data_IF_395696627747
#
_entry.id   IF_395696627747
#
_cell.length_a   1.000
_cell.length_b   1.000
_cell.length_c   1.000
_cell.angle_alpha   90.00
_cell.angle_beta   90.00
_cell.angle_gamma   90.00
#
_symmetry.space_group_name_H-M   'P 1'
#
loop_
_entity.id
_entity.type
_entity.pdbx_description
1 polymer ?
#
# COMPACT_ATOMS: atom_id res chain seq x y z
N UNK A 1 8.80 38.37 10.96
CA UNK A 1 9.12 37.50 12.13
C UNK A 1 7.27 37.09 12.04
N UNK A 2 6.29 37.25 11.60
CA UNK A 2 4.76 36.65 11.67
C UNK A 2 4.99 35.34 10.37
N UNK A 3 5.78 35.61 9.75
CA UNK A 3 5.54 34.13 8.36
C UNK A 3 6.30 32.98 9.14
N UNK A 4 6.80 32.90 10.02
CA UNK A 4 7.39 31.74 10.24
C UNK A 4 6.61 30.48 10.94
N UNK A 5 5.73 31.57 11.73
CA UNK A 5 4.54 30.10 12.33
C UNK A 5 3.70 30.04 11.80
N UNK A 6 3.21 30.51 10.92
CA UNK A 6 2.31 30.05 9.63
C UNK A 6 3.11 29.04 8.71
N UNK A 7 4.12 29.08 8.37
CA UNK A 7 5.65 28.22 7.64
C UNK A 7 5.54 27.15 8.65
N UNK A 8 5.49 27.30 9.69
CA UNK A 8 5.61 25.79 10.91
C UNK A 8 4.41 25.14 10.61
N UNK A 9 3.17 25.89 11.25
CA UNK A 9 1.84 25.21 10.88
C UNK A 9 1.61 24.64 9.94
N UNK A 10 1.45 25.08 8.87
CA UNK A 10 1.81 24.33 7.26
C UNK A 10 2.55 23.20 6.97
N UNK A 11 3.89 23.44 7.81
CA UNK A 11 4.85 22.30 7.54
C UNK A 11 3.66 20.84 8.28
N UNK A 12 3.44 21.10 9.65
CA UNK A 12 2.57 20.13 10.75
C UNK A 12 1.44 19.45 10.00
N UNK A 13 0.40 20.30 9.80
CA UNK A 13 -0.74 20.17 8.83
C UNK A 13 -0.03 19.31 7.48
N UNK A 14 1.11 19.05 6.63
CA UNK A 14 1.03 18.62 5.53
C UNK A 14 1.68 16.90 5.68
N UNK A 15 2.62 17.21 7.39
CA UNK A 15 2.88 16.12 7.97
C UNK A 15 2.47 15.44 8.28
N UNK A 16 0.97 15.82 8.92
CA UNK A 16 -0.10 14.90 9.56
C UNK A 16 -0.67 14.39 8.49
N UNK A 17 -1.15 14.71 7.42
CA UNK A 17 -1.52 14.31 6.17
C UNK A 17 -0.45 13.36 5.40
N UNK A 18 0.78 13.71 5.43
CA UNK A 18 1.20 12.76 4.93
C UNK A 18 1.72 11.45 5.43
N UNK A 19 1.87 11.52 7.10
CA UNK A 19 1.86 10.12 8.34
C UNK A 19 0.81 9.37 8.28
N UNK A 20 -0.52 10.13 8.30
CA UNK A 20 -1.73 9.48 8.10
C UNK A 20 -1.89 8.46 7.18
N UNK A 21 -1.30 8.61 5.66
CA UNK A 21 -1.86 8.15 4.74
C UNK A 21 -0.33 7.23 4.61
N UNK A 22 1.20 7.45 5.40
CA UNK A 22 1.92 6.46 5.25
C UNK A 22 1.61 5.58 6.04
N UNK A 23 0.89 5.49 7.23
CA UNK A 23 0.41 4.89 8.86
C UNK A 23 -0.41 3.83 8.03
N UNK A 24 -2.00 4.48 7.43
CA UNK A 24 -2.77 3.55 6.71
C UNK A 24 -2.56 2.56 5.64
N UNK A 25 -1.07 2.98 4.69
CA UNK A 25 -0.97 2.22 3.62
C UNK A 25 0.17 1.05 4.38
N UNK A 26 0.63 1.29 5.90
CA UNK A 26 1.66 0.53 6.36
C UNK A 26 0.25 -0.80 6.98
N UNK A 27 -0.48 0.25 7.22
CA UNK A 27 -1.50 -1.50 8.20
C UNK A 27 -2.56 -1.66 6.99
N UNK A 28 -2.76 -0.98 6.16
CA UNK A 28 -3.28 -1.91 5.09
C UNK A 28 -1.87 -3.21 4.21
N UNK A 29 -0.44 -2.56 4.04
CA UNK A 29 0.07 -3.51 4.06
C UNK A 29 0.32 -5.02 4.72
N UNK A 30 -0.06 -4.49 5.81
CA UNK A 30 0.04 -5.72 7.00
C UNK A 30 -1.28 -7.00 7.05
N UNK A 31 -2.64 -6.23 6.56
CA UNK A 31 -3.78 -6.58 6.23
C UNK A 31 -3.42 -7.55 5.36
N UNK A 32 -3.04 -7.52 4.33
CA UNK A 32 -2.29 -8.37 3.17
C UNK A 32 -1.42 -9.27 3.74
N UNK A 33 -0.17 -9.36 4.16
CA UNK A 33 1.09 -9.78 4.25
C UNK A 33 0.73 -10.54 5.31
N UNK A 34 0.67 -11.87 5.76
CA UNK A 34 0.08 -12.33 6.92
C UNK A 34 1.07 -12.66 7.31
N UNK A 35 2.45 -13.81 6.28
CA UNK A 35 3.29 -14.76 7.36
C UNK A 35 4.83 -14.09 7.70
N UNK A 36 4.45 -12.18 7.48
CA UNK A 36 5.44 -11.71 8.11
C UNK A 36 6.91 -11.54 7.36
N UNK A 37 6.75 -11.67 5.91
CA UNK A 37 8.13 -12.01 5.25
C UNK A 37 8.23 -11.01 4.46
N UNK A 38 7.80 -9.38 4.60
CA UNK A 38 7.70 -8.52 3.89
C UNK A 38 7.09 -8.17 2.43
N UNK A 39 6.54 -9.42 2.02
CA UNK A 39 6.34 -9.72 0.48
C UNK A 39 4.66 -9.83 0.64
N UNK A 40 4.26 -9.44 -0.31
CA UNK A 40 2.49 -9.95 -0.79
C UNK A 40 2.70 -10.99 -1.56
N UNK A 41 2.40 -11.96 -1.64
CA UNK A 41 2.15 -13.02 -2.49
C UNK A 41 0.84 -13.15 -3.08
N UNK A 42 0.59 -13.75 -4.25
CA UNK A 42 -0.51 -14.11 -5.21
C UNK A 42 -1.85 -14.63 -3.96
N UNK A 43 -1.36 -15.70 -3.11
CA UNK A 43 -2.26 -16.48 -1.92
C UNK A 43 -2.83 -15.55 -1.31
N UNK A 44 -1.95 -14.43 -0.78
CA UNK A 44 -2.06 -13.58 0.36
C UNK A 44 -3.16 -12.33 -0.03
N UNK A 45 -2.97 -11.97 -1.25
CA UNK A 45 -3.81 -11.69 -2.15
C UNK A 45 -5.14 -11.92 -2.26
N UNK A 46 -5.22 -12.48 -3.10
CA UNK A 46 -6.35 -13.28 -2.95
C UNK A 46 -7.43 -14.00 -1.73
N UNK A 47 -6.85 -13.95 -0.70
CA UNK A 47 -7.15 -14.37 0.78
C UNK A 47 -7.52 -12.84 0.90
N UNK A 48 -6.89 -12.30 1.63
CA UNK A 48 -7.63 -10.56 1.83
C UNK A 48 -8.78 -10.14 1.19
N UNK A 49 -8.83 -10.21 -0.55
CA UNK A 49 -9.88 -9.72 -1.19
C UNK A 49 -10.98 -10.24 -1.12
N UNK A 50 -10.74 -11.95 -1.42
CA UNK A 50 -11.86 -13.18 -0.94
C UNK A 50 -12.66 -12.28 0.50
N UNK A 51 -11.71 -12.07 1.62
CA UNK A 51 -12.30 -12.21 3.03
C UNK A 51 -12.92 -10.41 2.87
N UNK A 52 -12.67 -9.55 2.17
CA UNK A 52 -13.04 -8.10 1.80
C UNK A 52 -14.29 -8.28 1.12
N UNK A 53 -14.99 -9.97 0.57
CA UNK A 53 -16.32 -9.66 -0.41
C UNK A 53 -16.27 -9.70 -1.33
N UNK A 54 -15.20 -9.72 -2.23
CA UNK A 54 -14.59 -9.22 -3.34
C UNK A 54 -14.28 -10.69 -4.04
N UNK A 55 -14.33 -11.81 -4.83
CA UNK A 55 -14.14 -12.98 -5.47
C UNK A 55 -13.43 -12.56 -6.61
N UNK A 56 -12.37 -12.13 -6.55
CA UNK A 56 -11.03 -12.18 -7.92
C UNK A 56 -10.98 -13.70 -8.21
N UNK A 57 -11.19 -13.78 -9.32
CA UNK A 57 -10.57 -14.55 -9.85
C UNK A 57 -9.16 -14.91 -9.89
N UNK A 58 -8.53 -16.40 -10.53
CA UNK A 58 -6.93 -16.44 -10.60
C UNK A 58 -6.30 -15.57 -11.57
N UNK A 59 -6.84 -15.38 -13.00
CA UNK A 59 -6.14 -14.37 -13.48
C UNK A 59 -6.20 -13.10 -13.02
N UNK A 60 -7.52 -12.29 -12.87
CA UNK A 60 -7.60 -11.34 -12.03
C UNK A 60 -6.54 -10.76 -11.26
N UNK A 61 -6.00 -12.04 -9.77
CA UNK A 61 -5.16 -11.94 -9.09
C UNK A 61 -3.53 -12.12 -9.62
N UNK A 62 -3.38 -12.22 -10.46
CA UNK A 62 -2.22 -12.41 -11.51
C UNK A 62 -1.86 -11.46 -11.92
N UNK A 63 -3.17 -11.17 -12.59
CA UNK A 63 -3.17 -9.44 -13.45
C UNK A 63 -2.60 -8.35 -12.39
N UNK A 64 -3.46 -8.40 -11.01
CA UNK A 64 -2.70 -7.73 -10.78
C UNK A 64 -1.57 -7.82 -9.65
N UNK A 65 -0.95 -8.99 -9.69
CA UNK A 65 0.72 -8.76 -9.42
C UNK A 65 1.27 -8.42 -10.49
N UNK A 66 1.26 -8.82 -11.67
CA UNK A 66 1.91 -8.57 -13.20
C UNK A 66 2.22 -7.32 -12.99
N UNK A 67 0.71 -5.88 -12.59
CA UNK A 67 0.92 -5.00 -12.78
C UNK A 67 1.58 -4.54 -11.46
N UNK A 68 1.71 -5.23 -10.32
CA UNK A 68 2.34 -4.04 -9.36
C UNK A 68 4.09 -5.09 -9.16
N UNK A 69 4.11 -5.79 -10.06
CA UNK A 69 5.77 -6.79 -9.59
C UNK A 69 6.45 -5.79 -10.47
N UNK A 70 7.14 -4.78 -9.95
CA UNK A 70 8.18 -4.21 -10.66
C UNK A 70 9.61 -4.72 -11.46
N UNK A 71 9.88 -5.34 -10.28
CA UNK A 71 11.60 -5.90 -10.39
C UNK A 71 11.41 -7.78 -10.33
N UNK A 72 10.29 -8.48 -10.76
CA UNK A 72 9.92 -9.86 -11.48
C UNK A 72 10.26 -10.94 -10.51
N UNK A 73 10.01 -10.61 -9.10
CA UNK A 73 10.18 -11.21 -8.18
C UNK A 73 8.94 -12.42 -7.91
N UNK A 74 8.08 -12.19 -8.42
CA UNK A 74 6.48 -12.87 -8.56
C UNK A 74 5.64 -11.97 -7.25
N UNK A 75 6.30 -11.42 -5.94
CA UNK A 75 5.36 -10.73 -4.72
C UNK A 75 5.08 -9.36 -5.46
N UNK A 76 4.84 -8.70 -4.40
CA UNK A 76 4.28 -7.46 -3.61
C UNK A 76 5.66 -6.82 -2.96
N UNK A 77 6.61 -6.36 -3.10
CA UNK A 77 7.10 -5.75 -2.02
C UNK A 77 6.53 -4.34 -1.61
N UNK A 78 6.68 -3.49 -0.10
CA UNK A 78 6.18 -2.41 0.31
C UNK A 78 6.04 -1.32 -0.90
N UNK A 79 7.33 -1.13 -1.31
CA UNK A 79 7.41 0.31 -2.10
C UNK A 79 6.56 -0.18 -3.66
N UNK A 80 5.99 -1.25 -3.95
CA UNK A 80 5.38 -1.50 -5.04
C UNK A 80 3.84 -1.50 -4.30
N UNK A 81 3.78 -2.17 -3.26
CA UNK A 81 2.47 -1.63 -3.39
C UNK A 81 1.83 -0.35 -3.04
N UNK A 82 2.70 0.65 -2.33
CA UNK A 82 2.76 2.43 -2.22
C UNK A 82 2.54 2.71 -3.31
N UNK A 83 3.09 2.29 -4.41
CA UNK A 83 3.00 2.63 -5.87
C UNK A 83 1.94 2.62 -6.85
N UNK A 84 1.44 1.66 -6.63
CA UNK A 84 -0.13 1.18 -6.99
C UNK A 84 -1.14 1.87 -6.08
N UNK A 85 -0.99 1.71 -4.91
CA UNK A 85 -2.04 2.40 -3.65
C UNK A 85 -1.78 4.28 -4.19
N UNK A 86 -1.07 4.73 -4.81
CA UNK A 86 -0.97 6.38 -4.54
C UNK A 86 -0.70 6.67 -6.28
N UNK A 87 -0.90 5.26 -7.54
CA UNK A 87 -1.36 5.76 -8.23
C UNK A 87 -2.52 5.88 -9.29
N UNK A 88 -3.61 6.09 -8.07
CA UNK A 88 -4.69 6.35 -8.44
C UNK A 88 -5.58 7.93 -7.88
#
# INVERSE_FOLDING_TARGET
MKDTEAELLNLMARKMKDTDSEEELKEAFRMFEKDQNGFISAAELRHVTTNLGEKLTDEEVDEMIREADVDGDGQINYEEFVKIMMAK
#
